data_IF_890161072520
#
_entry.id   IF_890161072520
#
_cell.length_a   1.000
_cell.length_b   1.000
_cell.length_c   1.000
_cell.angle_alpha   90.00
_cell.angle_beta   90.00
_cell.angle_gamma   90.00
#
_symmetry.space_group_name_H-M   'P 1'
#
loop_
_entity.id
_entity.type
_entity.pdbx_description
1 polymer ?
#
# COMPACT_ATOMS: atom_id res chain seq x y z
N UNK A 1 5.42 -26.16 -1.70
CA UNK A 1 5.29 -25.15 -2.46
C UNK A 1 6.17 -24.20 -2.66
N UNK A 2 6.30 -24.31 -4.67
CA UNK A 2 7.49 -23.37 -5.29
C UNK A 2 7.41 -22.23 -4.66
N UNK A 3 8.50 -21.55 -4.62
CA UNK A 3 9.07 -20.36 -4.47
C UNK A 3 8.20 -19.30 -5.74
N UNK A 4 7.91 -19.83 -6.84
CA UNK A 4 7.78 -19.60 -7.52
C UNK A 4 6.31 -18.52 -7.57
N UNK A 5 5.31 -19.45 -6.87
CA UNK A 5 3.97 -19.32 -6.64
C UNK A 5 3.85 -17.72 -5.51
N UNK A 6 4.92 -17.79 -4.66
CA UNK A 6 5.15 -16.63 -3.97
C UNK A 6 5.25 -15.10 -4.39
N UNK A 7 6.37 -15.75 -5.21
CA UNK A 7 6.50 -14.52 -6.21
C UNK A 7 6.03 -13.79 -7.20
N UNK A 8 4.74 -14.82 -7.71
CA UNK A 8 3.26 -14.10 -8.86
C UNK A 8 2.64 -13.49 -7.58
N UNK A 9 2.25 -13.92 -6.43
CA UNK A 9 1.49 -13.17 -5.40
C UNK A 9 2.61 -11.75 -5.44
N UNK A 10 3.23 -11.68 -4.83
CA UNK A 10 3.84 -10.29 -4.45
C UNK A 10 4.02 -9.45 -6.01
N UNK A 11 4.49 -9.97 -7.14
CA UNK A 11 4.12 -8.93 -8.63
C UNK A 11 2.60 -8.72 -8.66
N UNK A 12 1.69 -9.75 -8.41
CA UNK A 12 0.34 -10.03 -8.57
C UNK A 12 0.11 -7.94 -7.76
N UNK A 13 0.23 -8.45 -6.57
CA UNK A 13 0.01 -7.52 -5.13
C UNK A 13 1.14 -5.94 -5.70
N UNK A 14 2.02 -5.76 -6.49
CA UNK A 14 2.57 -4.53 -6.79
C UNK A 14 1.57 -3.68 -7.68
N UNK A 15 1.29 -4.73 -8.70
CA UNK A 15 0.33 -4.54 -9.86
C UNK A 15 -0.65 -4.08 -9.73
N UNK A 16 -1.23 -4.19 -8.83
CA UNK A 16 -2.30 -3.90 -8.13
C UNK A 16 -2.16 -2.76 -7.25
N UNK A 17 -1.01 -2.44 -7.03
CA UNK A 17 -0.78 -0.76 -6.31
C UNK A 17 -0.84 -0.18 -6.98
N UNK A 18 0.21 -0.17 -8.09
CA UNK A 18 0.52 0.63 -9.58
C UNK A 18 -0.48 1.04 -10.58
N UNK A 19 -1.59 0.24 -10.18
CA UNK A 19 -3.70 0.70 -11.01
C UNK A 19 -3.65 1.69 -10.30
N UNK A 20 -3.29 1.85 -9.16
CA UNK A 20 -4.41 3.10 -7.90
C UNK A 20 -3.22 4.65 -8.06
N UNK A 21 -4.12 5.53 -8.91
CA UNK A 21 -3.73 6.85 -8.96
C UNK A 21 -3.69 7.34 -7.59
N UNK A 22 -2.24 7.48 -6.92
CA UNK A 22 -2.39 8.33 -5.33
C UNK A 22 -1.82 9.46 -5.36
N UNK A 23 -1.41 10.67 -6.61
CA UNK A 23 -0.48 12.06 -6.23
C UNK A 23 -0.97 12.76 -5.14
N UNK A 24 0.12 13.41 -4.78
CA UNK A 24 -0.07 14.28 -2.98
C UNK A 24 -1.11 14.86 -2.85
N UNK A 25 -1.56 15.73 -4.44
CA UNK A 25 -2.91 16.75 -4.84
C UNK A 25 -3.92 15.67 -4.34
N UNK A 26 -4.06 14.72 -4.86
CA UNK A 26 -5.45 13.97 -5.04
C UNK A 26 -5.99 13.19 -3.56
N UNK A 27 -6.13 13.86 -3.05
CA UNK A 27 -6.63 12.95 -1.61
C UNK A 27 -7.67 11.33 -1.63
N UNK A 28 -8.33 12.02 -2.60
CA UNK A 28 -9.19 10.70 -3.01
C UNK A 28 -8.87 9.55 -3.16
N UNK A 29 -7.68 9.71 -4.12
CA UNK A 29 -6.40 8.66 -4.62
C UNK A 29 -5.68 8.04 -3.17
N UNK A 30 -5.41 8.65 -2.55
CA UNK A 30 -4.42 8.49 -1.21
C UNK A 30 -5.68 8.00 -0.40
N UNK A 31 -6.74 8.18 -0.44
CA UNK A 31 -7.67 7.48 0.86
C UNK A 31 -8.20 5.84 -0.32
N UNK A 32 -8.46 6.01 -1.19
CA UNK A 32 -8.11 4.73 -2.32
C UNK A 32 -7.03 4.12 -2.08
N UNK A 33 -5.98 4.59 -2.14
CA UNK A 33 -4.50 3.62 -1.88
C UNK A 33 -4.29 3.03 -0.33
N UNK A 34 -5.11 4.19 0.39
CA UNK A 34 -4.89 3.33 2.19
C UNK A 34 -5.83 2.33 2.66
N UNK A 35 -7.01 2.46 1.61
CA UNK A 35 -8.15 1.42 1.71
C UNK A 35 -6.96 0.22 1.25
N UNK A 36 -6.92 0.12 -0.17
CA UNK A 36 -5.97 -1.09 -0.34
C UNK A 36 -4.93 -1.78 0.67
N UNK A 37 -4.01 -0.78 0.73
CA UNK A 37 -3.11 -1.40 1.99
C UNK A 37 -3.37 -1.98 3.07
N UNK A 38 -4.69 -1.20 3.64
CA UNK A 38 -5.33 -1.96 4.81
C UNK A 38 -6.24 -2.88 4.28
N UNK A 39 -6.67 -3.73 3.33
CA UNK A 39 -7.04 -4.87 2.98
C UNK A 39 -5.85 -6.04 3.14
N UNK A 40 -4.78 -5.53 2.94
CA UNK A 40 -3.53 -6.30 2.61
C UNK A 40 -3.03 -6.08 3.79
N UNK A 41 -2.80 -5.31 4.56
CA UNK A 41 -2.63 -5.62 6.49
C UNK A 41 -3.43 -6.43 7.24
N UNK A 42 -4.93 -6.23 6.58
CA UNK A 42 -5.78 -7.12 7.43
C UNK A 42 -5.58 -8.80 7.26
N UNK A 43 -5.57 -8.63 5.96
CA UNK A 43 -5.44 -10.16 5.59
C UNK A 43 -4.35 -10.95 5.68
N UNK A 44 -3.15 -10.13 6.33
CA UNK A 44 -2.23 -10.47 7.15
C UNK A 44 -2.14 -10.35 7.94
N UNK A 45 -2.83 -10.83 9.00
CA UNK A 45 -3.51 -10.51 10.11
C UNK A 45 -2.94 -9.30 11.32
N UNK A 46 -3.21 -8.34 10.58
CA UNK A 46 -2.78 -6.93 10.98
C UNK A 46 -4.06 -6.79 11.32
N UNK A 47 -3.99 -5.76 12.62
CA UNK A 47 -4.40 -4.98 13.31
C UNK A 47 -4.60 -3.33 12.73
N UNK A 48 -5.66 -2.79 11.75
CA UNK A 48 -5.57 -1.98 11.43
C UNK A 48 -6.63 -0.63 11.25
N UNK A 49 -6.51 0.62 11.35
CA UNK A 49 -6.91 1.87 11.93
C UNK A 49 -6.76 2.77 10.59
N UNK A 50 -7.78 3.48 10.32
CA UNK A 50 -7.44 4.27 9.00
C UNK A 50 -8.16 5.96 10.22
N UNK A 51 -7.27 6.58 10.35
CA UNK A 51 -7.93 8.05 10.98
C UNK A 51 -7.75 8.46 9.89
N UNK A 52 -8.47 10.40 9.86
CA UNK A 52 -8.65 11.05 9.63
C UNK A 52 -8.06 12.13 9.63
N UNK A 53 -6.75 12.77 8.45
CA UNK A 53 -6.17 13.80 8.63
C UNK A 53 -6.86 15.18 8.18
N UNK A 54 -8.31 15.40 7.87
CA UNK A 54 -8.37 16.75 7.13
C UNK A 54 -8.91 16.02 5.48
N UNK A 55 -9.30 17.02 5.15
CA UNK A 55 -10.32 16.38 3.88
C UNK A 55 -9.16 16.60 2.51
N UNK A 56 -7.92 17.15 2.71
CA UNK A 56 -7.06 17.86 1.79
C UNK A 56 -5.88 17.09 1.68
N UNK A 57 -5.65 16.09 2.42
CA UNK A 57 -4.54 15.29 2.88
C UNK A 57 -4.92 13.60 2.80
N UNK A 58 -5.66 13.09 2.66
CA UNK A 58 -6.09 11.60 2.93
C UNK A 58 -5.53 11.22 4.26
N UNK A 59 -6.27 9.75 4.49
CA UNK A 59 -6.05 9.37 6.05
C UNK A 59 -4.95 8.57 6.67
N UNK A 60 -4.64 9.14 7.68
CA UNK A 60 -3.38 8.06 8.10
C UNK A 60 -3.60 6.21 8.18
N UNK A 61 -3.34 5.93 7.83
CA UNK A 61 -3.01 4.37 7.70
C UNK A 61 -2.33 3.82 9.35
N UNK A 62 -3.21 3.25 10.08
CA UNK A 62 -1.80 2.29 11.26
C UNK A 62 -2.18 1.28 11.04
N UNK A 63 -0.69 0.10 11.04
CA UNK A 63 -1.44 -1.19 10.85
C UNK A 63 -0.37 -1.82 11.79
N UNK A 64 -0.63 -2.74 12.66
CA UNK A 64 -0.16 -3.24 14.19
C UNK A 64 -0.69 -5.50 14.62
N UNK A 65 0.58 -5.75 14.69
CA UNK A 65 0.39 -6.95 14.86
C UNK A 65 1.37 -6.94 16.33
N UNK A 66 0.60 -6.03 17.28
CA UNK A 66 0.71 -6.07 18.74
C UNK A 66 -0.20 -6.62 19.71
N UNK A 67 0.31 -7.79 20.12
CA UNK A 67 -0.67 -8.46 20.83
C UNK A 67 -0.91 -7.85 22.19
N UNK A 68 -2.38 -7.52 22.48
CA UNK A 68 -2.22 -7.36 24.18
C UNK A 68 -1.46 -7.36 25.24
N UNK A 69 -0.66 -6.64 25.76
CA UNK A 69 0.87 -7.03 26.35
C UNK A 69 1.78 -5.77 26.99
N UNK A 70 2.77 -5.83 27.41
CA UNK A 70 3.25 -5.01 27.94
C UNK A 70 4.27 -4.89 26.61
N UNK A 71 4.76 -3.37 26.78
CA UNK A 71 5.28 -2.81 25.47
C UNK A 71 6.87 -3.30 25.66
N UNK A 72 7.02 -3.91 24.09
CA UNK A 72 8.53 -4.86 23.92
C UNK A 72 8.83 -3.44 22.75
N UNK A 73 10.00 -2.89 22.74
CA UNK A 73 10.91 -2.12 21.39
C UNK A 73 10.24 -2.67 20.51
N UNK A 74 9.60 -2.24 19.08
CA UNK A 74 9.95 -2.58 18.27
C UNK A 74 10.30 -1.45 16.89
N UNK A 75 10.82 -1.99 15.68
CA UNK A 75 10.99 -0.49 14.76
C UNK A 75 9.85 -0.23 14.12
N UNK A 76 9.07 1.10 14.22
CA UNK A 76 8.35 1.65 13.81
C UNK A 76 8.63 1.54 11.74
N UNK A 77 8.06 1.07 10.99
CA UNK A 77 8.11 1.26 9.46
C UNK A 77 6.90 2.32 9.07
N UNK A 78 7.71 3.60 8.63
CA UNK A 78 6.75 4.53 7.89
C UNK A 78 6.86 4.49 6.37
N UNK A 79 5.88 4.46 5.54
CA UNK A 79 5.94 5.16 4.51
C UNK A 79 4.72 5.60 3.83
N UNK A 80 5.70 6.57 2.57
CA UNK A 80 3.98 7.13 2.20
C UNK A 80 3.27 6.57 0.88
N UNK A 81 1.96 6.81 1.30
CA UNK A 81 1.19 5.98 0.10
C UNK A 81 1.29 6.79 -1.28
N UNK A 82 1.56 8.00 -1.23
CA UNK A 82 1.25 8.62 -2.48
C UNK A 82 2.23 8.43 -3.00
N UNK A 83 1.70 9.33 -4.77
CA UNK A 83 3.25 9.92 -5.86
C UNK A 83 3.66 11.13 -5.93
N UNK A 84 4.24 11.42 -6.69
CA UNK A 84 5.13 12.80 -7.34
C UNK A 84 4.23 13.01 -8.38
N UNK A 85 4.04 14.17 -8.83
CA UNK A 85 3.76 14.72 -10.17
C UNK A 85 4.31 15.25 -10.96
N UNK A 86 4.25 15.47 -12.47
CA UNK A 86 3.42 14.65 -12.86
C UNK A 86 3.62 13.36 -13.44
N UNK A 87 2.54 12.22 -13.32
CA UNK A 87 3.40 10.98 -13.87
C UNK A 87 2.17 10.94 -14.95
N UNK A 88 2.00 10.62 -16.17
CA UNK A 88 1.01 9.71 -16.87
C UNK A 88 0.05 8.82 -16.93
N UNK A 89 -1.05 9.18 -16.37
CA UNK A 89 -2.17 8.48 -15.83
C UNK A 89 -1.68 6.81 -16.14
N UNK A 90 -2.02 6.10 -15.49
CA UNK A 90 -1.94 4.32 -15.52
C UNK A 90 -2.51 4.36 -16.62
N UNK A 91 -3.46 4.74 -17.46
CA UNK A 91 -3.97 4.64 -18.31
C UNK A 91 -2.59 4.84 -20.14
N UNK A 92 -2.24 5.58 -20.09
CA UNK A 92 -1.32 6.73 -21.08
C UNK A 92 0.10 5.90 -20.56
N UNK A 93 0.46 5.41 -19.25
CA UNK A 93 1.59 4.26 -19.21
C UNK A 93 1.43 3.13 -18.57
N UNK A 94 0.95 1.67 -18.96
CA UNK A 94 0.42 0.49 -18.09
C UNK A 94 1.71 0.01 -17.40
N UNK A 95 1.20 -0.38 -16.38
CA UNK A 95 2.81 -1.24 -16.07
C UNK A 95 2.71 -2.37 -16.75
N UNK A 96 4.29 -2.56 -17.41
CA UNK A 96 4.64 -3.85 -17.95
C UNK A 96 5.94 -4.60 -17.56
N UNK A 97 5.60 -6.01 -17.39
CA UNK A 97 6.42 -6.43 -17.03
C UNK A 97 7.93 -6.90 -17.61
N UNK A 98 8.87 -6.17 -17.36
CA UNK A 98 10.48 -6.20 -18.45
C UNK A 98 11.55 -7.10 -17.44
N UNK A 99 11.80 -8.16 -17.96
CA UNK A 99 13.26 -8.72 -17.40
C UNK A 99 13.54 -8.17 -15.33
N UNK A 100 13.80 -8.41 -14.76
CA UNK A 100 14.05 -10.55 -14.73
C UNK A 100 13.24 -10.99 -13.48
N UNK A 101 12.13 -11.92 -14.18
CA UNK A 101 11.49 -13.06 -13.82
C UNK A 101 13.03 -14.02 -12.94
N UNK A 102 12.84 -14.54 -11.82
CA UNK A 102 13.43 -15.95 -11.63
C UNK A 102 12.49 -17.18 -12.21
#
# INVERSE_FOLDING_TARGET
MSSTSRTEQLVAGIQSWLQCESPSNFPDGIAAMARIIADYAAAAGLTVELSSLGPATGPLLHATHRAPGPPRPRPPDLAPPDTGHPVPPARDNPVRPQGSRP
#
